data_IF_568213779968
#
_entry.id   IF_568213779968
#
_cell.length_a   1.000
_cell.length_b   1.000
_cell.length_c   1.000
_cell.angle_alpha   90.00
_cell.angle_beta   90.00
_cell.angle_gamma   90.00
#
_symmetry.space_group_name_H-M   'P 1'
#
loop_
_entity.id
_entity.type
_entity.pdbx_description
1 polymer ?
#
# COMPACT_ATOMS: atom_id res chain seq x y z
N UNK A 1 31.75 34.03 -3.85
CA UNK A 1 30.17 34.40 -3.75
C UNK A 1 29.83 32.76 -3.73
N UNK A 2 29.37 32.52 -2.44
CA UNK A 2 29.08 31.26 -2.20
C UNK A 2 27.53 31.64 -2.51
N UNK A 3 27.00 31.08 -3.81
CA UNK A 3 25.59 30.80 -4.03
C UNK A 3 25.31 29.90 -3.19
N UNK A 4 24.42 29.91 -1.80
CA UNK A 4 23.96 28.94 -1.20
C UNK A 4 22.73 29.23 -2.38
N UNK A 5 22.60 27.68 -2.64
CA UNK A 5 21.40 26.75 -4.00
C UNK A 5 20.99 26.30 -2.69
N UNK A 6 19.45 27.21 -3.13
CA UNK A 6 17.96 27.11 -2.52
C UNK A 6 17.70 25.47 -2.72
N UNK A 7 17.38 25.29 -1.47
CA UNK A 7 16.71 23.71 -1.17
C UNK A 7 16.08 23.52 -2.27
N UNK A 8 16.02 22.32 -3.54
CA UNK A 8 15.32 22.05 -3.70
C UNK A 8 13.70 21.63 -3.19
N UNK A 9 12.63 22.53 -3.49
CA UNK A 9 11.15 21.94 -2.88
C UNK A 9 10.15 21.06 -4.06
N UNK A 10 10.02 19.92 -3.16
CA UNK A 10 8.78 18.78 -4.38
C UNK A 10 7.69 18.99 -3.28
N UNK A 11 6.78 18.92 -4.07
CA UNK A 11 5.35 18.80 -3.88
C UNK A 11 4.91 17.43 -3.95
N UNK A 12 4.52 16.67 -2.96
CA UNK A 12 4.34 15.12 -3.02
C UNK A 12 2.54 14.86 -2.69
N UNK A 13 1.90 14.46 -2.97
CA UNK A 13 0.37 13.72 -2.68
C UNK A 13 0.31 12.36 -2.71
N UNK A 14 -0.90 11.97 -1.33
CA UNK A 14 -0.96 10.42 -1.44
C UNK A 14 -2.53 10.98 -1.23
N UNK A 15 -2.94 10.74 -2.47
CA UNK A 15 -4.75 10.88 -2.48
C UNK A 15 -5.35 9.63 -2.14
N UNK A 16 -6.22 9.59 -1.37
CA UNK A 16 -7.02 8.33 -1.23
C UNK A 16 -8.72 9.15 -0.73
N UNK A 17 -9.70 7.89 -1.08
CA UNK A 17 -11.14 7.62 -1.07
C UNK A 17 -11.38 8.64 0.10
N UNK A 18 -11.36 8.86 1.27
CA UNK A 18 -11.67 9.76 1.94
C UNK A 18 -10.73 10.94 2.79
N UNK A 19 -9.15 10.84 2.79
CA UNK A 19 -8.44 11.70 3.20
C UNK A 19 -7.00 12.11 1.73
N UNK A 20 -6.99 13.19 1.46
CA UNK A 20 -5.48 13.59 0.64
C UNK A 20 -4.87 14.23 1.96
N UNK A 21 -3.44 13.56 1.68
CA UNK A 21 -2.48 14.05 2.31
C UNK A 21 -0.96 14.74 1.38
N UNK A 22 -1.20 16.01 1.84
CA UNK A 22 -0.22 16.62 1.11
C UNK A 22 1.33 17.24 1.83
N UNK A 23 2.28 17.01 0.92
CA UNK A 23 3.17 17.64 2.08
C UNK A 23 4.39 18.68 1.09
N UNK A 24 4.93 19.51 1.39
CA UNK A 24 6.27 20.11 1.05
C UNK A 24 7.46 19.42 1.49
N UNK A 25 8.34 18.81 0.73
CA UNK A 25 9.81 18.71 1.05
C UNK A 25 10.19 18.98 0.63
N UNK A 26 11.75 19.39 1.13
CA UNK A 26 13.03 20.35 1.03
C UNK A 26 14.30 19.06 1.14
N UNK A 27 15.05 19.07 0.29
CA UNK A 27 16.07 18.17 0.20
C UNK A 27 17.73 19.23 0.73
N UNK A 28 18.05 19.03 1.46
CA UNK A 28 19.40 19.61 1.70
C UNK A 28 20.57 18.45 1.67
N UNK A 29 21.95 19.20 2.07
CA UNK A 29 22.67 18.35 2.58
C UNK A 29 22.69 17.02 3.40
N UNK A 30 21.35 17.25 4.46
CA UNK A 30 21.31 16.51 5.73
C UNK A 30 20.41 15.25 5.30
N UNK A 31 20.23 15.53 3.93
CA UNK A 31 18.69 14.85 3.36
C UNK A 31 17.50 15.25 2.99
N UNK A 32 16.03 14.26 3.66
CA UNK A 32 15.09 14.94 2.09
C UNK A 32 14.42 15.09 3.87
N UNK A 33 13.94 16.08 3.96
CA UNK A 33 12.62 16.10 5.50
C UNK A 33 11.68 17.14 4.89
N UNK A 34 10.22 16.71 5.44
CA UNK A 34 9.41 17.44 5.37
C UNK A 34 9.19 18.55 5.82
N UNK A 35 8.54 19.61 5.05
CA UNK A 35 8.49 21.41 5.67
C UNK A 35 7.50 21.93 6.25
N UNK A 36 6.60 21.15 5.73
CA UNK A 36 4.85 21.68 5.57
C UNK A 36 3.89 20.03 5.07
N UNK A 37 3.15 19.60 6.16
CA UNK A 37 2.21 19.29 5.72
C UNK A 37 0.65 19.79 5.92
N UNK A 38 -0.66 18.59 5.69
CA UNK A 38 -1.73 18.82 5.66
C UNK A 38 -2.47 18.21 5.45
N UNK A 39 -3.85 17.60 5.92
CA UNK A 39 -4.43 16.67 5.40
C UNK A 39 -5.64 16.58 5.31
N UNK A 40 -6.34 16.34 4.11
CA UNK A 40 -7.71 17.27 3.68
C UNK A 40 -8.12 16.09 3.82
N UNK A 41 -9.88 16.20 4.10
CA UNK A 41 -11.05 15.49 3.58
C UNK A 41 -11.11 15.56 2.21
N UNK A 42 -11.01 14.19 1.28
CA UNK A 42 -11.16 14.23 0.03
C UNK A 42 -12.52 14.80 -0.58
N UNK A 43 -13.65 14.44 0.07
CA UNK A 43 -14.65 14.76 0.06
C UNK A 43 -15.11 16.70 -0.09
N UNK A 44 -14.44 17.25 0.73
CA UNK A 44 -14.36 18.96 0.36
C UNK A 44 -14.33 19.53 -0.23
N UNK A 45 -13.37 18.63 -1.27
CA UNK A 45 -12.64 19.35 -2.83
C UNK A 45 -13.45 18.27 -3.83
N UNK A 46 -13.99 19.24 -4.93
CA UNK A 46 -14.31 19.05 -6.33
C UNK A 46 -13.35 18.03 -7.12
N UNK A 47 -12.08 18.33 -6.87
CA UNK A 47 -10.88 17.81 -7.71
C UNK A 47 -9.78 18.03 -6.58
N UNK A 48 -8.63 17.67 -7.27
CA UNK A 48 -7.34 17.58 -6.66
C UNK A 48 -6.55 18.63 -7.07
N UNK A 49 -6.96 19.70 -7.80
CA UNK A 49 -6.01 21.05 -7.83
C UNK A 49 -6.89 22.39 -7.12
N UNK A 50 -8.06 21.92 -6.31
CA UNK A 50 -8.53 22.46 -5.02
C UNK A 50 -8.09 22.58 -3.92
N UNK A 51 -8.11 20.93 -3.89
CA UNK A 51 -6.55 20.96 -2.38
C UNK A 51 -5.41 21.11 -2.49
N UNK A 52 -4.38 21.02 -3.53
CA UNK A 52 -3.18 21.72 -4.06
C UNK A 52 -3.45 23.60 -3.82
N UNK A 53 -3.99 24.16 -4.76
CA UNK A 53 -4.29 25.29 -3.98
C UNK A 53 -4.34 25.71 -3.21
N UNK A 54 -5.48 25.08 -2.44
CA UNK A 54 -5.50 25.46 -0.60
C UNK A 54 -3.87 25.31 0.10
N UNK A 55 -3.51 24.08 -0.34
CA UNK A 55 -2.16 23.94 0.58
C UNK A 55 -1.27 24.76 0.14
N UNK A 56 -0.98 25.35 -1.27
CA UNK A 56 0.04 26.41 -1.48
C UNK A 56 -0.17 27.64 -1.41
N UNK A 57 -1.66 28.02 -1.66
CA UNK A 57 -2.03 29.59 -1.17
C UNK A 57 -1.48 29.62 0.01
N UNK A 58 -1.37 28.50 1.16
CA UNK A 58 -0.92 28.98 2.32
C UNK A 58 0.90 28.94 2.97
N UNK A 59 1.63 29.20 1.38
CA UNK A 59 2.93 29.60 1.52
C UNK A 59 3.71 30.32 0.67
N UNK A 60 4.56 31.03 0.13
CA UNK A 60 5.62 31.61 -0.84
C UNK A 60 6.43 30.50 -1.55
N UNK A 61 6.41 29.08 -0.79
CA UNK A 61 7.90 28.71 -1.43
C UNK A 61 7.72 28.00 -2.64
N UNK A 62 8.65 28.27 -3.74
CA UNK A 62 8.33 27.99 -4.87
C UNK A 62 8.58 26.24 -5.22
N UNK A 63 7.77 26.02 -5.77
CA UNK A 63 7.86 24.59 -6.05
C UNK A 63 8.50 23.83 -7.36
N UNK A 64 9.32 22.91 -6.92
CA UNK A 64 10.42 22.63 -8.30
C UNK A 64 10.13 21.42 -9.04
N UNK A 65 9.17 20.40 -8.34
CA UNK A 65 8.29 19.30 -8.75
C UNK A 65 7.30 18.84 -8.27
N UNK A 66 6.57 18.47 -8.75
CA UNK A 66 5.11 18.14 -8.03
C UNK A 66 5.08 16.43 -8.29
N UNK A 67 4.66 15.19 -7.21
CA UNK A 67 4.12 13.94 -7.27
C UNK A 67 2.76 13.81 -6.64
N UNK A 68 2.00 12.74 -7.18
CA UNK A 68 0.98 12.42 -6.44
C UNK A 68 0.74 11.20 -6.82
N UNK A 69 0.38 10.26 -5.17
CA UNK A 69 0.31 9.44 -5.67
C UNK A 69 -1.39 9.34 -5.61
N UNK A 70 -2.02 8.50 -6.52
CA UNK A 70 -3.34 8.16 -7.44
C UNK A 70 -4.15 7.05 -6.89
N UNK A 71 -5.23 6.64 -6.05
CA UNK A 71 -5.62 5.36 -6.12
C UNK A 71 -6.48 4.92 -7.34
N UNK A 72 -5.79 4.25 -8.64
CA UNK A 72 -6.45 3.68 -9.74
C UNK A 72 -5.49 3.47 -10.94
N UNK A 73 -5.14 3.22 -12.13
CA UNK A 73 -4.65 3.29 -13.28
C UNK A 73 -3.78 4.38 -13.61
N UNK A 74 -2.69 4.89 -14.05
CA UNK A 74 -2.11 6.32 -14.38
C UNK A 74 -1.39 5.80 -15.96
N UNK A 75 -2.26 6.40 -17.31
CA UNK A 75 -2.11 6.14 -18.38
C UNK A 75 -1.80 7.27 -19.15
N UNK A 76 -0.32 8.22 -19.64
CA UNK A 76 -0.41 8.99 -20.18
C UNK A 76 -0.41 10.40 -19.49
N UNK A 77 -0.18 10.24 -18.12
CA UNK A 77 -0.25 11.40 -17.33
C UNK A 77 -1.21 11.70 -16.63
N UNK A 78 -2.21 10.97 -16.80
CA UNK A 78 -3.75 10.84 -16.63
C UNK A 78 -4.62 9.89 -15.45
N UNK A 79 -5.17 9.98 -14.92
CA UNK A 79 -5.88 9.13 -13.96
C UNK A 79 -7.18 9.21 -13.65
N UNK A 80 -8.22 8.39 -13.23
CA UNK A 80 -9.53 8.52 -13.24
C UNK A 80 -9.45 7.87 -11.26
N UNK A 81 -9.75 8.41 -10.70
CA UNK A 81 -9.59 7.59 -9.10
C UNK A 81 -10.85 7.00 -9.10
N UNK A 82 -10.50 5.44 -8.29
CA UNK A 82 -11.53 4.70 -8.46
C UNK A 82 -12.81 4.80 -7.36
N UNK A 83 -12.09 5.73 -6.51
CA UNK A 83 -13.18 6.10 -5.20
C UNK A 83 -13.63 7.39 -5.19
N UNK A 84 -13.56 8.05 -6.14
CA UNK A 84 -13.77 9.90 -5.91
C UNK A 84 -14.25 10.28 -7.59
N UNK A 85 -14.94 11.19 -7.78
CA UNK A 85 -14.96 11.31 -9.04
C UNK A 85 -14.49 12.24 -10.03
N UNK A 86 -13.11 12.20 -9.72
CA UNK A 86 -12.18 12.63 -9.93
C UNK A 86 -11.46 12.59 -11.10
N UNK A 87 -10.96 13.13 -12.31
CA UNK A 87 -10.28 13.31 -13.32
C UNK A 87 -8.95 13.69 -12.91
N UNK A 88 -7.56 13.26 -12.60
CA UNK A 88 -6.28 14.03 -12.04
C UNK A 88 -5.49 13.73 -13.80
N UNK A 89 -5.08 14.93 -13.87
CA UNK A 89 -4.54 15.35 -15.16
C UNK A 89 -2.88 15.88 -15.22
N UNK A 90 -1.78 15.71 -15.14
CA UNK A 90 -0.22 16.11 -15.16
C UNK A 90 -0.40 17.52 -15.75
N UNK A 91 -0.55 17.79 -16.91
CA UNK A 91 -0.42 18.98 -18.30
C UNK A 91 -1.71 20.05 -17.46
N UNK A 92 -3.06 19.43 -16.78
CA UNK A 92 -4.10 20.80 -15.53
C UNK A 92 -3.08 20.87 -14.60
N UNK A 93 -2.82 20.05 -13.63
CA UNK A 93 -1.84 20.90 -12.80
C UNK A 93 -0.72 21.52 -13.25
N UNK A 94 0.27 21.36 -13.98
CA UNK A 94 0.96 22.47 -14.78
C UNK A 94 0.95 23.24 -15.01
N UNK A 95 -0.43 23.43 -15.71
CA UNK A 95 -1.14 24.67 -16.17
C UNK A 95 -1.69 25.41 -15.28
N UNK A 96 -2.15 24.99 -14.51
CA UNK A 96 -2.98 25.96 -13.42
C UNK A 96 -1.47 26.34 -12.14
N UNK A 97 -0.33 25.59 -12.09
CA UNK A 97 0.27 26.16 -10.61
C UNK A 97 1.30 26.92 -11.95
N UNK A 98 1.56 26.78 -12.69
CA UNK A 98 2.75 27.36 -13.17
C UNK A 98 4.23 26.26 -13.47
N UNK A 99 3.77 24.92 -13.13
CA UNK A 99 5.24 24.10 -12.58
C UNK A 99 5.40 23.40 -13.88
N UNK A 100 6.69 23.44 -14.29
CA UNK A 100 7.09 22.60 -15.42
C UNK A 100 7.08 21.38 -15.21
N UNK A 101 7.11 20.65 -13.54
CA UNK A 101 7.09 18.95 -13.41
C UNK A 101 6.49 18.50 -12.47
N UNK A 102 5.45 18.13 -13.45
CA UNK A 102 4.26 17.11 -12.46
C UNK A 102 3.78 15.60 -12.85
N UNK A 103 4.15 15.07 -11.84
CA UNK A 103 4.18 13.77 -12.02
C UNK A 103 2.71 12.95 -11.34
N UNK A 104 2.48 11.20 -11.84
CA UNK A 104 1.52 11.13 -11.05
C UNK A 104 1.96 9.54 -11.39
N UNK A 105 1.76 9.02 -10.56
CA UNK A 105 1.92 7.12 -9.72
C UNK A 105 0.65 6.98 -9.49
N UNK A 106 0.20 5.49 -9.66
CA UNK A 106 -1.03 4.46 -8.22
C UNK A 106 -0.27 4.57 -7.25
N UNK A 107 -1.02 4.77 -6.55
CA UNK A 107 -1.26 5.03 -5.04
C UNK A 107 -0.03 3.87 -4.44
N UNK A 108 -0.17 2.54 -4.99
CA UNK A 108 0.97 1.54 -4.61
C UNK A 108 2.10 1.75 -5.17
N UNK A 109 2.22 2.44 -6.07
CA UNK A 109 3.62 2.27 -6.88
C UNK A 109 4.30 3.25 -6.18
N UNK A 110 3.72 4.16 -5.88
CA UNK A 110 4.11 6.00 -4.24
C UNK A 110 4.94 4.77 -3.61
N UNK A 111 3.47 4.19 -3.19
CA UNK A 111 4.01 3.39 -1.51
C UNK A 111 5.31 2.47 -1.87
N UNK A 112 5.49 1.77 -2.99
CA UNK A 112 7.17 1.26 -3.52
C UNK A 112 8.15 2.03 -3.59
N UNK A 113 7.97 3.16 -4.20
CA UNK A 113 8.96 4.51 -4.02
C UNK A 113 9.22 5.05 -2.86
N UNK A 114 8.62 4.77 -1.80
CA UNK A 114 8.58 5.59 -0.20
C UNK A 114 9.25 3.97 0.51
N UNK A 115 9.68 2.94 -0.08
CA UNK A 115 10.25 1.65 0.97
C UNK A 115 11.55 2.23 1.16
N UNK A 116 12.16 2.52 -0.06
CA UNK A 116 13.89 2.63 0.25
C UNK A 116 14.19 4.37 0.71
N UNK A 117 13.51 5.18 1.45
CA UNK A 117 13.41 6.29 1.85
C UNK A 117 12.86 6.04 3.55
N UNK A 118 12.74 4.71 3.61
CA UNK A 118 12.25 4.62 5.45
C UNK A 118 13.41 4.08 5.86
N UNK A 119 14.11 4.55 7.25
CA UNK A 119 14.35 3.91 8.45
C UNK A 119 14.04 2.45 8.78
N UNK A 120 15.07 1.74 9.58
CA UNK A 120 14.55 0.25 9.79
C UNK A 120 13.59 0.20 10.83
N UNK A 121 13.04 1.04 11.76
CA UNK A 121 12.55 1.51 12.77
C UNK A 121 11.03 1.51 12.63
N UNK A 122 10.61 1.68 11.29
CA UNK A 122 9.35 2.00 9.99
C UNK A 122 9.16 0.47 9.58
N UNK A 123 9.67 -0.40 10.05
CA UNK A 123 9.41 -1.57 9.82
C UNK A 123 9.45 -2.82 11.07
N UNK A 124 8.32 -3.38 10.62
CA UNK A 124 8.55 -4.92 11.61
C UNK A 124 8.73 -5.89 10.85
N UNK A 125 9.89 -6.79 11.39
CA UNK A 125 10.62 -8.00 10.56
C UNK A 125 9.55 -9.07 11.58
N UNK A 126 8.43 -9.70 10.47
CA UNK A 126 8.05 -11.09 10.42
C UNK A 126 9.06 -12.08 10.91
N UNK A 127 10.04 -12.16 10.24
CA UNK A 127 11.44 -13.27 10.40
C UNK A 127 12.79 -12.57 10.67
N UNK A 128 13.81 -13.26 10.44
CA UNK A 128 15.09 -12.73 11.15
C UNK A 128 16.19 -13.31 9.89
N UNK A 129 15.65 -12.67 8.42
CA UNK A 129 16.38 -12.67 7.17
C UNK A 129 16.68 -11.41 6.71
N UNK A 130 17.25 -10.94 6.65
CA UNK A 130 17.60 -10.21 6.10
C UNK A 130 17.62 -9.52 4.45
N UNK A 131 17.04 -8.11 4.02
CA UNK A 131 16.67 -7.69 3.18
C UNK A 131 18.13 -7.39 2.18
N UNK A 132 17.72 -7.85 0.72
CA UNK A 132 18.42 -7.86 -0.17
C UNK A 132 18.05 -7.18 -1.48
N UNK A 133 19.11 -5.54 -0.85
CA UNK A 133 17.91 -4.81 -1.60
C UNK A 133 18.56 -4.80 -3.47
N UNK A 134 19.89 -5.44 -4.05
CA UNK A 134 19.71 -5.50 -4.78
C UNK A 134 18.93 -6.70 -5.94
N UNK A 135 18.19 -7.21 -5.20
CA UNK A 135 16.94 -8.60 -5.63
C UNK A 135 16.19 -8.07 -6.29
N UNK A 136 15.11 -8.74 -6.42
CA UNK A 136 13.51 -8.34 -6.85
C UNK A 136 13.24 -8.33 -5.44
N UNK A 137 12.48 -7.65 -5.18
CA UNK A 137 11.32 -7.29 -4.10
C UNK A 137 9.70 -7.35 -3.99
N UNK A 138 8.74 -7.63 -3.54
CA UNK A 138 7.45 -7.23 -3.97
C UNK A 138 6.88 -6.64 -2.47
N UNK A 139 5.73 -5.97 -3.07
CA UNK A 139 4.64 -5.63 -2.02
C UNK A 139 3.57 -5.63 -1.97
N UNK A 140 2.59 -6.47 -1.22
CA UNK A 140 1.41 -6.77 -0.67
C UNK A 140 0.83 -5.60 0.08
N UNK A 141 -0.08 -5.04 0.00
CA UNK A 141 -0.70 -3.97 0.30
C UNK A 141 -2.22 -4.25 0.62
N UNK A 142 -2.90 -5.19 1.52
CA UNK A 142 -4.12 -5.19 1.86
C UNK A 142 -4.55 -3.94 2.83
N UNK A 143 -5.56 -3.34 2.06
CA UNK A 143 -6.47 -2.38 2.38
C UNK A 143 -7.88 -2.12 2.23
N UNK A 144 -8.57 -1.35 1.31
CA UNK A 144 -9.87 -1.11 1.06
C UNK A 144 -10.08 -2.58 -0.10
N UNK A 145 -8.75 -2.10 -0.81
CA UNK A 145 -8.30 -3.38 -1.64
C UNK A 145 -7.01 -4.28 -1.27
N UNK A 146 -6.51 -4.97 -2.10
CA UNK A 146 -5.11 -5.46 -2.40
C UNK A 146 -4.33 -5.10 -3.75
N UNK A 147 -3.55 -4.01 -3.19
CA UNK A 147 -2.36 -4.39 -4.45
C UNK A 147 -1.35 -4.85 -4.46
N UNK A 148 -0.53 -5.27 -5.79
CA UNK A 148 0.54 -5.60 -5.46
C UNK A 148 1.27 -5.32 -6.14
N UNK A 149 2.82 -5.53 -5.80
CA UNK A 149 3.63 -4.57 -6.92
C UNK A 149 5.29 -5.47 -6.91
N UNK A 150 5.92 -5.16 -7.78
CA UNK A 150 7.65 -5.80 -8.19
C UNK A 150 8.45 -4.74 -8.17
N UNK A 151 9.23 -4.73 -7.24
CA UNK A 151 10.23 -3.62 -7.21
C UNK A 151 11.61 -4.18 -7.56
N UNK A 152 12.13 -3.68 -8.55
CA UNK A 152 13.20 -4.15 -9.17
C UNK A 152 14.64 -2.99 -9.32
N UNK A 153 15.64 -4.00 -8.94
CA UNK A 153 16.72 -2.64 -8.54
C UNK A 153 16.12 -1.44 -7.51
N UNK A 154 17.78 -1.20 -7.24
CA UNK A 154 17.46 0.47 -5.83
C UNK A 154 18.06 1.48 -6.26
N UNK A 155 18.41 2.48 -5.62
CA UNK A 155 18.79 3.81 -5.95
C UNK A 155 17.83 4.61 -7.17
N UNK A 156 18.63 4.73 -7.82
CA UNK A 156 17.80 5.79 -9.06
C UNK A 156 17.75 4.83 -9.78
N UNK A 157 18.20 3.72 -9.38
CA UNK A 157 17.43 2.55 -11.12
C UNK A 157 16.42 1.75 -10.09
N UNK A 158 16.11 1.83 -9.12
CA UNK A 158 14.25 1.26 -8.97
C UNK A 158 13.51 1.57 -10.03
N UNK A 159 12.81 0.32 -10.18
CA UNK A 159 11.80 0.53 -11.33
C UNK A 159 10.76 -0.41 -10.52
N UNK A 160 9.52 0.59 -10.59
CA UNK A 160 8.23 0.09 -9.87
C UNK A 160 7.64 -1.11 -10.90
N UNK A 161 6.85 -2.33 -10.57
CA UNK A 161 5.98 -2.91 -11.83
C UNK A 161 4.85 -3.10 -10.93
N UNK A 162 4.18 -2.18 -11.34
CA UNK A 162 2.31 -1.84 -11.02
C UNK A 162 2.06 -3.15 -11.65
N UNK A 163 0.93 -3.47 -10.68
CA UNK A 163 0.03 -4.39 -11.00
C UNK A 163 -1.35 -5.28 -10.86
N UNK A 164 -2.13 -5.69 -11.20
CA UNK A 164 -3.77 -6.13 -10.58
C UNK A 164 -3.79 -7.15 -10.05
N UNK A 165 -2.26 -7.85 -9.47
CA UNK A 165 -2.19 -9.08 -8.87
C UNK A 165 -3.57 -9.29 -7.61
N UNK A 166 -3.69 -8.00 -7.42
CA UNK A 166 -5.51 -8.13 -6.17
C UNK A 166 -6.66 -8.64 -7.20
N UNK A 167 -6.31 -9.10 -8.28
CA UNK A 167 -7.48 -9.47 -9.09
C UNK A 167 -7.26 -11.05 -9.54
N UNK A 168 -6.39 -11.72 -9.16
CA UNK A 168 -6.05 -12.93 -9.50
C UNK A 168 -6.30 -14.05 -8.72
N UNK A 169 -7.21 -14.86 -9.43
CA UNK A 169 -7.86 -15.99 -9.06
C UNK A 169 -7.42 -16.64 -7.22
N UNK A 170 -8.42 -17.01 -6.16
CA UNK A 170 -7.85 -17.21 -5.15
C UNK A 170 -7.20 -19.05 -5.29
N UNK A 171 -6.44 -19.34 -5.23
CA UNK A 171 -6.15 -20.59 -4.94
C UNK A 171 -6.24 -21.18 -3.41
N UNK A 172 -7.28 -22.05 -3.10
CA UNK A 172 -7.14 -22.73 -2.08
C UNK A 172 -6.12 -23.58 -1.45
N UNK A 173 -5.46 -23.19 -0.58
CA UNK A 173 -4.26 -24.41 0.14
C UNK A 173 -4.82 -25.76 1.14
N UNK A 174 -6.29 -25.59 1.48
CA UNK A 174 -6.45 -26.81 2.38
C UNK A 174 -7.79 -26.67 2.23
N UNK A 175 -8.84 -27.84 2.78
CA UNK A 175 -9.84 -28.26 2.16
C UNK A 175 -11.05 -27.02 2.96
N UNK A 176 -10.69 -26.34 4.36
CA UNK A 176 -12.00 -24.98 4.69
C UNK A 176 -11.60 -24.11 3.40
N UNK A 177 -10.09 -23.86 2.99
CA UNK A 177 -10.02 -22.48 2.22
C UNK A 177 -10.90 -22.89 0.22
N UNK A 178 -10.47 -24.60 0.64
CA UNK A 178 -11.86 -24.61 -0.39
C UNK A 178 -13.49 -24.89 -0.18
N UNK A 179 -13.31 -24.70 0.49
CA UNK A 179 -15.46 -24.63 1.45
C UNK A 179 -15.24 -23.02 1.35
N UNK A 180 -14.23 -22.20 1.99
CA UNK A 180 -14.45 -21.05 1.51
C UNK A 180 -14.64 -20.23 0.33
N UNK A 181 -13.91 -20.38 -0.67
CA UNK A 181 -14.27 -20.21 -2.07
C UNK A 181 -14.90 -20.64 -2.76
N UNK A 182 -15.86 -21.74 -2.26
CA UNK A 182 -17.27 -22.26 -2.77
C UNK A 182 -18.37 -21.10 -2.21
N UNK A 183 -18.15 -20.90 -0.73
CA UNK A 183 -19.06 -19.92 -0.42
C UNK A 183 -18.50 -18.71 -1.18
N UNK A 184 -17.70 -17.86 -1.24
CA UNK A 184 -18.04 -16.62 -1.70
C UNK A 184 -17.71 -16.81 -3.79
N UNK A 185 -17.82 -18.14 -4.22
CA UNK A 185 -18.17 -18.23 -5.55
C UNK A 185 -19.67 -18.15 -6.06
N UNK A 186 -20.28 -19.09 -4.95
CA UNK A 186 -21.83 -18.69 -5.00
C UNK A 186 -22.31 -17.05 -5.20
N UNK A 187 -21.57 -16.57 -4.20
CA UNK A 187 -21.89 -14.75 -4.20
C UNK A 187 -21.39 -14.08 -5.35
N UNK A 188 -20.18 -14.11 -5.72
CA UNK A 188 -19.42 -13.40 -6.68
C UNK A 188 -19.38 -14.02 -7.94
N UNK A 189 -19.14 -15.04 -8.20
CA UNK A 189 -18.71 -15.76 -9.46
C UNK A 189 -17.44 -16.22 -9.36
N UNK A 190 -16.89 -14.70 -10.25
CA UNK A 190 -15.23 -14.87 -9.69
C UNK A 190 -15.24 -14.56 -8.13
N UNK A 191 -13.59 -15.53 -7.72
CA UNK A 191 -13.27 -14.85 -6.39
C UNK A 191 -11.66 -15.25 -7.02
N UNK A 192 -11.64 -13.51 -6.81
CA UNK A 192 -10.31 -12.93 -6.78
C UNK A 192 -9.64 -13.13 -5.21
N UNK A 193 -8.28 -13.10 -5.11
CA UNK A 193 -7.30 -12.43 -3.98
C UNK A 193 -7.96 -11.72 -3.65
N UNK A 194 -8.13 -10.45 -3.58
CA UNK A 194 -8.75 -9.09 -3.23
C UNK A 194 -9.87 -9.54 -2.71
N UNK A 195 -11.03 -10.31 -2.68
CA UNK A 195 -12.10 -10.89 -1.86
C UNK A 195 -12.08 -11.61 -0.96
N UNK A 196 -10.59 -11.66 -0.27
CA UNK A 196 -10.24 -12.63 0.81
C UNK A 196 -9.10 -11.11 1.77
N UNK A 197 -8.55 -10.81 1.08
CA UNK A 197 -7.69 -9.88 1.69
C UNK A 197 -7.82 -8.68 1.46
N UNK A 198 -9.19 -8.10 1.87
CA UNK A 198 -9.15 -6.96 1.98
C UNK A 198 -9.50 -6.69 3.54
N UNK A 199 -10.13 -5.47 3.41
CA UNK A 199 -11.37 -5.02 4.69
C UNK A 199 -12.74 -5.86 4.28
N UNK A 200 -13.37 -5.51 3.08
CA UNK A 200 -14.16 -6.20 2.57
C UNK A 200 -14.15 -8.01 2.49
N UNK A 201 -12.79 -8.52 2.14
CA UNK A 201 -12.37 -9.56 2.42
C UNK A 201 -12.55 -10.11 3.72
N UNK A 202 -12.52 -9.72 4.81
CA UNK A 202 -12.18 -9.89 6.50
C UNK A 202 -14.05 -9.95 6.54
N UNK A 203 -14.67 -8.92 6.43
CA UNK A 203 -16.45 -9.12 6.38
C UNK A 203 -17.08 -10.72 5.70
N UNK A 204 -16.14 -11.34 4.24
CA UNK A 204 -16.57 -12.25 3.76
C UNK A 204 -15.86 -13.98 4.45
N UNK A 205 -14.51 -13.54 4.91
CA UNK A 205 -14.21 -14.87 6.02
C UNK A 205 -15.21 -14.73 7.00
N UNK A 206 -15.52 -13.74 8.19
CA UNK A 206 -16.37 -13.49 8.89
C UNK A 206 -18.10 -13.96 8.79
N UNK A 207 -18.36 -14.09 7.72
CA UNK A 207 -19.49 -14.26 7.16
C UNK A 207 -19.66 -15.72 6.72
N UNK A 208 -18.41 -16.58 6.25
CA UNK A 208 -18.60 -17.52 5.90
C UNK A 208 -18.38 -18.89 7.06
N UNK A 209 -17.38 -17.96 8.13
CA UNK A 209 -17.24 -18.93 9.79
C UNK A 209 -18.60 -19.11 10.33
N UNK A 210 -19.50 -17.93 10.05
CA UNK A 210 -20.62 -18.03 10.72
C UNK A 210 -21.94 -18.47 10.25
N UNK A 211 -21.68 -18.20 8.48
CA UNK A 211 -22.87 -19.00 8.18
C UNK A 211 -22.98 -20.11 8.07
N UNK A 212 -21.35 -21.46 8.19
CA UNK A 212 -20.80 -22.34 8.19
C UNK A 212 -21.06 -23.23 9.27
N UNK A 213 -21.77 -22.68 10.45
CA UNK A 213 -21.87 -22.88 11.66
C UNK A 213 -20.52 -23.11 12.25
N UNK A 214 -19.50 -23.32 11.52
CA UNK A 214 -18.08 -23.44 12.46
C UNK A 214 -17.92 -22.37 13.62
N UNK A 215 -18.41 -21.21 13.65
CA UNK A 215 -18.03 -20.67 14.51
C UNK A 215 -19.59 -19.24 14.98
N UNK A 216 -19.93 -19.83 16.13
CA UNK A 216 -21.31 -18.84 16.51
C UNK A 216 -20.61 -17.17 16.43
N UNK A 217 -22.32 -16.80 16.19
CA UNK A 217 -22.32 -15.51 16.25
C UNK A 217 -22.39 -14.99 17.58
N UNK A 218 -22.44 -13.98 18.97
CA UNK A 218 -22.99 -14.18 20.25
C UNK A 218 -23.82 -12.93 19.03
N UNK A 219 -24.98 -12.40 19.78
CA UNK A 219 -26.20 -11.52 20.15
C UNK A 219 -25.17 -10.12 20.12
N UNK A 220 -24.15 -9.83 21.13
CA UNK A 220 -23.80 -9.04 21.27
C UNK A 220 -23.22 -8.32 20.01
N UNK A 221 -22.24 -9.17 19.93
CA UNK A 221 -21.03 -9.16 18.16
C UNK A 221 -22.28 -8.71 17.14
N UNK A 222 -23.37 -9.42 17.10
CA UNK A 222 -24.53 -8.87 15.84
C UNK A 222 -24.82 -7.66 15.97
N UNK A 223 -24.96 -6.94 17.08
CA UNK A 223 -25.26 -5.71 17.19
C UNK A 223 -24.54 -4.63 16.99
N UNK A 224 -23.16 -5.24 17.56
CA UNK A 224 -21.67 -4.16 17.51
C UNK A 224 -21.16 -4.15 15.70
N UNK A 225 -21.44 -5.12 15.08
CA UNK A 225 -21.21 -5.54 13.66
C UNK A 225 -21.98 -4.76 12.63
N UNK A 226 -23.62 -4.72 13.14
CA UNK A 226 -24.46 -3.56 12.53
C UNK A 226 -24.09 -2.24 12.81
N UNK A 227 -23.75 -2.21 13.89
CA UNK A 227 -23.80 -0.44 14.04
C UNK A 227 -21.98 0.50 13.70
N UNK A 228 -21.12 -0.50 13.14
CA UNK A 228 -19.88 -0.01 12.97
C UNK A 228 -19.23 -0.23 11.51
N UNK A 229 -17.54 0.27 11.59
CA UNK A 229 -17.04 -0.67 10.56
C UNK A 229 -16.42 -1.84 11.03
N UNK A 230 -17.14 -2.92 10.22
CA UNK A 230 -17.15 -4.34 10.59
C UNK A 230 -15.62 -4.93 10.78
N UNK A 231 -15.01 -4.73 9.67
CA UNK A 231 -13.32 -4.84 9.69
C UNK A 231 -12.91 -4.20 10.96
N UNK A 232 -12.76 -3.08 11.40
CA UNK A 232 -12.37 -2.45 12.82
C UNK A 232 -13.31 -3.07 13.48
N UNK A 233 -14.49 -3.54 14.06
CA UNK A 233 -14.98 -4.87 14.90
C UNK A 233 -14.04 -6.15 14.62
N UNK A 234 -14.37 -6.43 13.77
CA UNK A 234 -13.37 -7.91 13.85
C UNK A 234 -11.91 -7.51 14.17
N UNK A 235 -11.26 -6.62 14.00
CA UNK A 235 -10.00 -6.82 14.20
C UNK A 235 -9.83 -6.25 15.93
N UNK A 236 -10.73 -5.24 16.80
CA UNK A 236 -10.44 -5.00 17.98
C UNK A 236 -11.05 -6.29 18.88
N UNK A 237 -12.09 -7.07 18.40
CA UNK A 237 -12.89 -7.86 19.32
C UNK A 237 -11.80 -9.15 19.29
N UNK A 238 -11.27 -9.73 18.30
CA UNK A 238 -10.29 -10.49 18.20
C UNK A 238 -9.02 -10.04 19.17
N UNK A 239 -8.73 -8.73 19.26
CA UNK A 239 -7.48 -8.96 19.37
C UNK A 239 -7.59 -8.36 21.14
N UNK A 240 -8.89 -7.48 21.14
CA UNK A 240 -8.32 -6.93 22.84
C UNK A 240 -9.51 -8.34 23.72
N UNK A 241 -10.53 -8.68 23.07
CA UNK A 241 -10.94 -9.95 23.54
C UNK A 241 -11.23 -11.10 23.72
N UNK A 242 -10.32 -11.81 22.39
CA UNK A 242 -9.87 -12.47 21.68
C UNK A 242 -11.21 -13.57 21.68
N UNK A 243 -12.28 -12.89 21.21
CA UNK A 243 -13.78 -13.28 20.36
C UNK A 243 -13.53 -14.52 19.82
N UNK A 244 -13.92 -15.81 19.89
CA UNK A 244 -13.61 -16.92 18.38
C UNK A 244 -13.77 -16.24 17.11
N UNK A 245 -14.52 -15.95 16.69
CA UNK A 245 -15.37 -15.48 15.59
C UNK A 245 -14.26 -14.59 15.47
N UNK A 246 -14.19 -13.66 15.21
CA UNK A 246 -12.92 -12.57 15.37
C UNK A 246 -11.45 -13.00 14.97
N UNK A 247 -11.68 -13.81 16.03
CA UNK A 247 -10.07 -14.32 16.14
C UNK A 247 -9.63 -15.22 15.11
N UNK A 248 -10.56 -16.57 15.13
CA UNK A 248 -10.33 -17.11 13.18
C UNK A 248 -10.39 -16.45 12.62
N UNK A 249 -11.40 -15.50 12.23
CA UNK A 249 -11.20 -14.60 10.86
C UNK A 249 -9.87 -14.13 10.41
N UNK A 250 -9.02 -13.18 11.84
CA UNK A 250 -7.93 -12.91 11.60
C UNK A 250 -6.84 -13.92 11.21
N UNK A 251 -6.87 -15.30 11.42
CA UNK A 251 -5.99 -16.23 11.76
C UNK A 251 -6.28 -17.03 10.12
N UNK A 252 -7.32 -16.98 9.49
CA UNK A 252 -7.57 -17.26 8.42
C UNK A 252 -6.86 -16.11 7.66
N UNK A 253 -7.31 -15.35 7.67
CA UNK A 253 -6.93 -14.03 6.78
C UNK A 253 -5.45 -13.84 6.91
N UNK A 254 -4.88 -14.15 7.96
CA UNK A 254 -3.36 -13.92 7.82
C UNK A 254 -2.71 -15.50 7.10
N UNK A 255 -3.10 -15.97 7.27
CA UNK A 255 -2.63 -17.04 6.54
C UNK A 255 -2.77 -17.69 5.42
N UNK A 256 -3.92 -16.78 4.62
CA UNK A 256 -3.92 -16.89 3.17
C UNK A 256 -3.31 -15.88 2.91
N UNK A 257 -3.02 -14.67 3.71
CA UNK A 257 -1.92 -13.54 3.14
C UNK A 257 -0.79 -13.95 3.39
N UNK A 258 -0.15 -14.58 3.91
CA UNK A 258 1.03 -16.03 4.00
C UNK A 258 1.33 -16.96 3.12
N UNK A 259 0.43 -17.33 2.13
CA UNK A 259 0.30 -18.14 1.10
C UNK A 259 0.50 -17.41 0.19
N UNK A 260 -0.26 -16.47 -0.32
CA UNK A 260 -0.79 -15.19 -1.39
C UNK A 260 1.05 -14.40 -1.02
N UNK A 261 1.63 -13.93 -0.80
CA UNK A 261 3.12 -13.67 -0.47
C UNK A 261 3.64 -14.34 -0.86
N UNK A 262 3.77 -15.64 -0.73
CA UNK A 262 4.56 -16.49 -0.48
C UNK A 262 4.46 -16.93 -2.29
N UNK A 263 3.37 -16.88 -2.95
CA UNK A 263 3.32 -16.72 -4.63
C UNK A 263 3.55 -15.80 -5.22
N UNK A 264 3.36 -14.38 -4.74
CA UNK A 264 4.15 -13.14 -5.72
C UNK A 264 5.66 -13.53 -5.13
N UNK A 265 6.15 -13.95 -4.11
CA UNK A 265 7.65 -14.27 -3.68
C UNK A 265 8.22 -15.51 -4.88
N UNK A 266 7.57 -16.30 -5.43
CA UNK A 266 7.33 -16.85 -6.49
C UNK A 266 7.83 -16.71 -7.89
N UNK A 267 6.63 -16.19 -8.18
CA UNK A 267 6.20 -15.23 -9.64
C UNK A 267 7.49 -13.99 -9.94
N UNK A 268 7.67 -13.52 -9.56
CA UNK A 268 8.45 -12.29 -9.27
C UNK A 268 9.85 -12.90 -9.15
N UNK A 269 10.55 -13.96 -8.38
CA UNK A 269 11.84 -14.18 -7.78
C UNK A 269 12.12 -13.10 -7.16
N UNK A 270 10.90 -12.41 -6.05
CA UNK A 270 11.44 -11.53 -5.27
C UNK A 270 12.03 -11.77 -4.09
N UNK A 271 13.25 -12.77 -4.19
CA UNK A 271 14.42 -12.84 -3.04
C UNK A 271 15.07 -11.84 -2.35
N UNK A 272 14.76 -10.78 -3.10
CA UNK A 272 15.16 -9.35 -2.28
C UNK A 272 14.53 -9.24 -0.89
N UNK A 273 13.04 -9.49 -0.71
CA UNK A 273 12.47 -9.71 0.31
C UNK A 273 11.28 -8.88 -0.26
N UNK A 274 9.46 -9.04 0.78
CA UNK A 274 8.59 -9.67 0.53
C UNK A 274 8.01 -7.87 1.77
N UNK A 275 7.27 -7.03 1.02
CA UNK A 275 6.69 -5.88 2.25
C UNK A 275 5.54 -6.20 2.23
N UNK A 276 4.95 -5.76 3.41
CA UNK A 276 3.57 -6.04 4.07
C UNK A 276 3.23 -4.59 4.17
N UNK A 277 2.47 -3.44 3.27
CA UNK A 277 1.69 -2.34 3.22
C UNK A 277 0.12 -2.50 3.21
N UNK A 278 -0.04 -0.95 3.26
CA UNK A 278 -1.29 -0.93 3.51
C UNK A 278 -2.13 -0.31 4.98
N UNK A 279 -3.23 -0.46 4.99
CA UNK A 279 -4.09 -0.11 6.38
C UNK A 279 -4.28 -1.18 7.25
N UNK A 280 -4.55 -2.20 6.39
CA UNK A 280 -4.82 -3.81 7.65
C UNK A 280 -3.53 -4.22 8.27
N UNK A 281 -1.37 -4.49 7.72
CA UNK A 281 -1.17 -4.93 8.26
C UNK A 281 -0.45 -4.61 9.31
N UNK A 282 -0.45 -3.85 9.25
CA UNK A 282 0.20 -2.55 11.08
C UNK A 282 -1.12 -2.97 11.81
N UNK A 283 -2.18 -3.03 11.86
CA UNK A 283 -3.24 -3.12 12.84
C UNK A 283 -3.22 -4.58 13.56
N UNK A 284 -3.09 -5.41 12.52
CA UNK A 284 -3.08 -6.71 12.56
C UNK A 284 -1.57 -7.83 13.51
N UNK A 285 -0.52 -6.64 13.47
CA UNK A 285 0.69 -7.11 13.62
C UNK A 285 0.75 -8.00 14.27
N UNK A 286 0.20 -8.34 15.93
CA UNK A 286 0.15 -9.62 16.85
C UNK A 286 0.19 -10.27 16.15
N UNK A 287 -1.24 -10.82 15.51
CA UNK A 287 -1.84 -11.82 14.69
C UNK A 287 -0.49 -12.24 13.45
N UNK A 288 0.02 -11.86 12.95
CA UNK A 288 0.95 -11.45 12.21
C UNK A 288 2.37 -12.38 12.53
N UNK A 289 2.71 -12.29 13.59
CA UNK A 289 3.64 -12.77 14.05
C UNK A 289 3.47 -13.77 15.53
N UNK A 290 2.09 -14.67 15.28
CA UNK A 290 1.96 -15.84 15.91
C UNK A 290 2.51 -17.37 15.04
N UNK A 291 2.80 -17.16 13.63
CA UNK A 291 3.35 -18.34 13.07
C UNK A 291 2.11 -18.43 11.64
N UNK A 292 0.96 -18.37 11.75
CA UNK A 292 0.57 -18.57 10.66
C UNK A 292 0.61 -17.90 9.62
N UNK A 293 1.05 -17.02 9.23
CA UNK A 293 1.42 -16.13 7.91
C UNK A 293 2.84 -17.15 7.84
N UNK A 294 3.51 -17.10 8.46
CA UNK A 294 4.78 -17.82 7.97
C UNK A 294 4.98 -19.15 7.60
N UNK A 295 4.20 -19.68 8.48
CA UNK A 295 3.96 -21.49 7.34
C UNK A 295 3.07 -21.19 6.18
N UNK A 296 2.37 -20.63 6.04
CA UNK A 296 1.63 -20.67 4.50
C UNK A 296 2.45 -20.24 3.79
N UNK A 297 3.37 -18.60 3.93
CA UNK A 297 4.17 -18.13 3.32
C UNK A 297 5.23 -19.68 2.28
N UNK A 298 5.87 -19.96 3.92
CA UNK A 298 6.92 -21.18 3.28
C UNK A 298 6.36 -22.54 2.88
N UNK A 299 4.72 -22.83 2.82
CA UNK A 299 4.04 -24.09 2.14
C UNK A 299 3.91 -24.09 0.44
N UNK A 300 5.41 -24.39 0.21
CA UNK A 300 5.38 -24.13 -1.51
C UNK A 300 6.12 -25.24 -2.04
N UNK A 301 6.05 -26.49 -1.11
CA UNK A 301 6.49 -27.54 -1.78
C UNK A 301 8.38 -27.89 -1.91
N UNK A 302 8.72 -28.11 -3.10
CA UNK A 302 9.92 -28.14 -3.18
C UNK A 302 10.65 -26.94 -3.31
N UNK A 303 9.34 -25.24 -3.32
CA UNK A 303 10.50 -24.25 -2.99
C UNK A 303 10.26 -23.69 -1.92
N UNK A 304 9.99 -24.82 -0.61
CA UNK A 304 10.31 -24.32 0.49
C UNK A 304 11.44 -23.84 0.91
N UNK A 305 12.73 -24.33 1.21
CA UNK A 305 13.70 -24.11 1.27
C UNK A 305 13.53 -22.09 0.29
N UNK A 306 13.74 -22.43 -0.17
CA UNK A 306 14.14 -20.89 -1.20
C UNK A 306 13.30 -19.81 -0.42
N UNK A 307 11.87 -19.84 -0.41
CA UNK A 307 10.77 -19.18 0.29
C UNK A 307 11.28 -18.43 1.95
N UNK A 308 11.87 -19.51 2.61
CA UNK A 308 12.15 -19.88 3.57
C UNK A 308 13.39 -18.35 3.98
N UNK A 309 14.04 -18.54 3.34
CA UNK A 309 15.54 -17.34 3.31
C UNK A 309 15.09 -16.11 2.19
N UNK A 310 13.30 -15.61 2.46
CA UNK A 310 12.83 -14.48 2.15
C UNK A 310 12.80 -13.70 3.02
N UNK A 311 13.01 -12.39 3.24
CA UNK A 311 12.83 -11.43 4.64
C UNK A 311 11.37 -11.11 4.34
N UNK A 312 10.59 -10.81 5.60
CA UNK A 312 9.06 -10.50 5.57
C UNK A 312 9.24 -8.77 6.09
N UNK A 313 8.27 -8.21 5.97
CA UNK A 313 8.35 -6.66 6.54
C UNK A 313 7.18 -6.50 6.52
N UNK A 314 6.78 -5.65 7.99
CA UNK A 314 5.47 -5.32 7.87
C UNK A 314 6.18 -3.28 7.85
N UNK A 315 5.39 -2.30 6.92
CA UNK A 315 5.61 -0.78 6.91
C UNK A 315 4.89 -0.80 7.92
N UNK A 316 5.39 -0.02 8.86
CA UNK A 316 4.66 1.13 10.00
C UNK A 316 4.41 2.23 9.96
N UNK A 317 4.95 3.16 8.67
CA UNK A 317 4.56 4.93 8.08
C UNK A 317 3.78 4.77 7.36
N UNK A 318 2.77 4.84 7.85
CA UNK A 318 1.33 5.55 6.81
C UNK A 318 1.49 6.66 5.82
N UNK A 319 2.75 7.08 6.00
CA UNK A 319 3.52 8.67 5.30
C UNK A 319 4.34 7.80 4.02
N UNK A 320 4.18 6.40 3.65
CA UNK A 320 5.14 5.68 3.31
C UNK A 320 4.96 5.78 1.43
N UNK A 321 3.43 6.34 1.10
CA UNK A 321 3.16 6.83 -0.14
C UNK A 321 3.96 7.92 -0.51
N UNK A 322 3.46 8.65 0.77
CA UNK A 322 3.66 10.56 0.19
C UNK A 322 5.10 10.54 0.47
N UNK A 323 5.86 9.67 1.15
CA UNK A 323 7.43 9.63 0.47
C UNK A 323 7.99 9.44 -0.32
N UNK A 324 7.29 8.44 -0.64
CA UNK A 324 8.05 7.66 -2.12
C UNK A 324 7.43 8.88 -3.41
N UNK A 325 5.65 9.60 -3.12
CA UNK A 325 6.05 10.66 -4.29
C UNK A 325 6.69 11.79 -4.54
N UNK A 326 7.40 12.19 -2.71
CA UNK A 326 8.44 13.23 -2.84
C UNK A 326 9.46 12.79 -3.17
N UNK A 327 10.23 11.23 -3.42
CA UNK A 327 11.37 11.08 -3.59
C UNK A 327 11.29 10.98 -5.14
N UNK A 328 10.37 10.19 -5.76
CA UNK A 328 10.17 10.08 -7.08
C UNK A 328 10.40 11.53 -7.63
N UNK A 329 9.40 12.46 -7.33
CA UNK A 329 10.01 13.80 -7.96
C UNK A 329 11.17 14.43 -7.85
N UNK A 330 12.18 14.15 -7.00
CA UNK A 330 13.46 14.55 -6.32
C UNK A 330 14.60 13.40 -7.17
N UNK A 331 13.79 12.61 -7.71
CA UNK A 331 14.80 11.52 -8.40
C UNK A 331 14.58 11.90 -10.00
N UNK A 332 13.46 12.80 -10.81
CA UNK A 332 12.97 13.12 -11.60
C UNK A 332 13.85 14.19 -12.06
N UNK A 333 13.88 15.04 -10.78
CA UNK A 333 14.68 16.71 -11.29
C UNK A 333 16.37 16.25 -11.40
N UNK A 334 16.83 15.12 -10.62
CA UNK A 334 18.12 14.68 -10.84
C UNK A 334 18.68 14.77 -11.87
N UNK A 335 17.54 13.53 -13.05
CA UNK A 335 18.14 12.43 -13.84
C UNK A 335 18.09 13.76 -15.02
N UNK A 336 16.50 14.77 -14.84
CA UNK A 336 17.12 15.90 -15.69
C UNK A 336 18.39 17.06 -15.54
N UNK A 337 18.36 17.41 -14.67
CA UNK A 337 19.62 18.08 -14.04
C UNK A 337 21.16 17.65 -14.99
N UNK A 338 20.78 15.84 -15.45
CA UNK A 338 22.22 14.74 -15.79
C UNK A 338 22.39 15.15 -17.08
N UNK A 339 21.32 15.53 -17.95
CA UNK A 339 21.20 15.20 -18.88
C UNK A 339 21.67 16.56 -20.02
N UNK A 340 23.13 16.32 -20.52
CA UNK A 340 23.72 18.03 -20.86
C UNK A 340 23.14 18.06 -22.47
N UNK A 341 21.80 17.59 -23.04
CA UNK A 341 20.99 17.78 -24.66
C UNK A 341 19.66 18.38 -24.29
N UNK A 342 18.93 18.65 -22.56
CA UNK A 342 17.69 19.14 -22.19
C UNK A 342 18.03 20.49 -22.48
N UNK A 343 18.52 21.00 -22.65
CA UNK A 343 18.47 22.46 -23.36
C UNK A 343 17.94 22.78 -24.56
#
# INVERSE_FOLDING_TARGET
>A
LNTETKPALVLAGDVGGTKTNLALFARDERGTRIRREATFKSSEARDLSTLVGRFVDGGSEPVSAACFGIPGPVSRGRSRTTNLPWVVSEDELKTRFGWSRVHLLNDLSATAHGIPALDRRRFSALNRIRIKPDQPRSLLAPGTGLGVSIMIGHGDSLTVLASEGGHVDFAPSDDDEVDLWRHLRARFGHVSIERILSGPGLLNIYAWLRDSGRRPEPGWLARRMGQGNGPAVITREALEQGEPLCRETLLRFVSILGAAAGNVALTGMTTGGVYLGGGIPPKILPVLKEGPFLEAFANKGRFKPLVERIAVRVILDERTALRGAARFALERLDAEGRDPLAT
#
